data_IF_889264266230
#
_entry.id   IF_889264266230
#
_cell.length_a   1.000
_cell.length_b   1.000
_cell.length_c   1.000
_cell.angle_alpha   90.00
_cell.angle_beta   90.00
_cell.angle_gamma   90.00
#
_symmetry.space_group_name_H-M   'P 1'
#
loop_
_entity.id
_entity.type
_entity.pdbx_description
1 polymer ?
#
# COMPACT_ATOMS: atom_id res chain seq x y z
N UNK A 1 9.01 1.09 -15.32
CA UNK A 1 8.48 1.88 -14.57
C UNK A 1 7.72 3.80 -14.53
N UNK A 2 8.80 4.33 -15.21
CA UNK A 2 8.42 5.51 -15.37
C UNK A 2 7.24 5.51 -16.32
N UNK A 3 7.27 4.91 -17.33
CA UNK A 3 5.55 4.85 -18.36
C UNK A 3 4.51 4.58 -17.71
N UNK A 4 4.67 3.81 -16.71
CA UNK A 4 3.41 4.07 -15.70
C UNK A 4 2.76 4.96 -14.96
N UNK A 5 3.75 5.42 -14.36
CA UNK A 5 3.55 6.65 -13.22
C UNK A 5 3.24 7.95 -13.60
N UNK A 6 3.55 8.18 -15.04
CA UNK A 6 4.22 9.54 -15.63
C UNK A 6 2.21 8.98 -16.71
N UNK A 7 1.72 7.56 -16.53
CA UNK A 7 0.31 7.41 -17.18
C UNK A 7 -1.12 8.07 -15.74
N UNK A 8 -0.60 7.98 -14.29
CA UNK A 8 -0.99 7.97 -13.28
C UNK A 8 -1.53 9.42 -13.02
N UNK A 9 -0.23 9.84 -13.15
CA UNK A 9 -0.30 12.40 -13.36
C UNK A 9 -1.15 11.84 -14.44
N UNK A 10 -1.30 11.79 -15.89
CA UNK A 10 -1.86 12.22 -16.93
C UNK A 10 -3.38 11.64 -16.49
N UNK A 11 -3.58 10.91 -15.82
CA UNK A 11 -4.90 10.00 -15.06
C UNK A 11 -5.45 10.58 -13.97
N UNK A 12 -4.82 11.57 -13.21
CA UNK A 12 -5.17 12.41 -12.30
C UNK A 12 -5.43 13.82 -12.97
N UNK A 13 -4.78 14.26 -13.82
CA UNK A 13 -4.73 15.97 -14.72
C UNK A 13 -5.83 15.57 -15.39
N UNK A 14 -6.54 14.60 -15.82
CA UNK A 14 -8.06 14.46 -16.76
C UNK A 14 -8.98 14.31 -15.95
N UNK A 15 -8.72 13.60 -14.71
CA UNK A 15 -9.95 13.60 -13.55
C UNK A 15 -10.05 14.98 -12.89
N UNK A 16 -9.42 15.73 -12.85
CA UNK A 16 -9.18 17.14 -12.44
C UNK A 16 -8.34 17.23 -11.08
N UNK A 17 -7.13 16.90 -10.86
CA UNK A 17 -6.34 16.57 -10.02
C UNK A 17 -5.57 17.42 -10.43
N UNK A 18 -4.62 18.63 -9.74
CA UNK A 18 -3.04 18.41 -10.01
C UNK A 18 -2.45 18.03 -9.48
N UNK A 19 -1.17 18.04 -10.16
CA UNK A 19 0.10 17.12 -9.88
C UNK A 19 1.06 18.11 -9.93
N UNK A 20 1.66 18.66 -8.38
CA UNK A 20 2.52 19.43 -8.05
C UNK A 20 3.27 19.00 -7.16
N UNK A 21 4.61 19.41 -7.63
CA UNK A 21 5.82 18.87 -6.49
C UNK A 21 5.87 20.05 -5.56
N UNK A 22 6.47 18.79 -4.19
CA UNK A 22 5.85 19.49 -3.13
C UNK A 22 7.57 18.93 -2.06
N UNK A 23 8.50 19.81 -1.69
CA UNK A 23 9.60 18.95 -0.75
C UNK A 23 9.15 18.46 0.30
N UNK A 24 9.97 17.53 1.18
CA UNK A 24 9.38 16.71 1.97
C UNK A 24 11.25 16.10 2.76
N UNK A 25 11.22 16.22 3.19
CA UNK A 25 12.53 15.58 3.77
C UNK A 25 13.67 16.48 3.20
N UNK A 26 14.08 15.62 2.61
CA UNK A 26 15.82 15.86 1.71
C UNK A 26 15.17 15.71 0.41
N UNK A 27 14.34 15.37 0.00
CA UNK A 27 14.00 15.70 -1.39
C UNK A 27 12.17 16.12 -1.80
N UNK A 28 12.35 15.68 -3.39
CA UNK A 28 11.44 16.49 -4.29
C UNK A 28 10.30 14.81 -3.93
N UNK A 29 8.61 15.28 -3.51
CA UNK A 29 7.65 14.44 -4.02
C UNK A 29 6.74 14.93 -4.64
N UNK A 30 6.06 14.02 -5.62
CA UNK A 30 4.49 14.47 -6.55
C UNK A 30 3.51 14.06 -5.70
N UNK A 31 2.83 15.26 -5.64
CA UNK A 31 1.40 14.89 -4.65
C UNK A 31 0.49 15.43 -6.22
N UNK A 32 -0.64 14.28 -6.54
CA UNK A 32 -1.84 14.26 -6.54
C UNK A 32 -3.07 15.28 -6.02
N UNK A 33 -3.24 16.73 -6.25
CA UNK A 33 -3.70 17.52 -5.33
C UNK A 33 -5.52 17.77 -5.73
N UNK A 34 -6.37 18.44 -4.86
CA UNK A 34 -7.38 18.73 -5.56
C UNK A 34 -8.09 20.11 -4.98
N UNK A 35 -8.03 20.87 -5.21
CA UNK A 35 -8.22 22.28 -4.97
C UNK A 35 -10.20 22.34 -4.07
N UNK A 36 -10.23 22.71 -3.16
CA UNK A 36 -11.51 22.53 -2.30
C UNK A 36 -11.84 24.17 -1.60
N UNK A 37 -13.02 24.15 -1.32
CA UNK A 37 -13.40 25.49 -0.55
C UNK A 37 -13.85 24.62 0.50
N UNK A 38 -13.34 25.55 1.59
CA UNK A 38 -13.85 25.32 2.65
C UNK A 38 -14.81 26.95 3.51
N UNK A 39 -15.93 26.79 3.96
CA UNK A 39 -16.31 28.00 4.75
C UNK A 39 -16.43 28.04 6.17
N UNK A 40 -15.35 27.83 6.76
CA UNK A 40 -15.35 28.24 8.13
C UNK A 40 -15.69 29.56 8.66
N UNK A 41 -16.85 29.43 9.43
CA UNK A 41 -17.22 30.85 10.18
C UNK A 41 -17.54 31.54 8.98
N UNK A 42 -18.36 31.40 8.34
CA UNK A 42 -18.56 32.57 7.26
C UNK A 42 -17.29 32.61 5.82
N UNK A 43 -16.89 32.49 6.23
CA UNK A 43 -15.28 33.23 5.49
C UNK A 43 -15.10 31.70 4.85
N UNK A 44 -15.13 32.21 3.22
CA UNK A 44 -14.41 31.31 1.94
C UNK A 44 -12.88 31.31 2.06
N UNK A 45 -12.39 30.17 2.27
CA UNK A 45 -11.32 29.83 1.98
C UNK A 45 -10.90 28.44 1.32
N UNK A 46 -9.40 28.70 0.40
CA UNK A 46 -9.14 27.73 -0.61
C UNK A 46 -7.99 27.03 0.31
N UNK A 47 -8.47 25.63 -0.06
CA UNK A 47 -7.78 24.67 0.69
C UNK A 47 -7.65 23.63 -0.54
N UNK A 48 -6.36 23.08 -0.12
CA UNK A 48 -5.66 22.05 -0.84
C UNK A 48 -5.90 20.67 -0.49
N UNK A 49 -6.47 19.19 -1.04
CA UNK A 49 -6.56 18.01 -0.71
C UNK A 49 -5.47 17.24 -1.27
N UNK A 50 -4.93 16.60 -0.52
CA UNK A 50 -3.63 15.67 -0.88
C UNK A 50 -4.06 14.51 -1.23
N UNK A 51 -4.75 13.71 -2.41
CA UNK A 51 -5.09 12.31 -2.53
C UNK A 51 -4.22 11.30 -2.69
N UNK A 52 -3.06 12.01 -2.87
CA UNK A 52 -2.01 10.79 -3.01
C UNK A 52 -0.67 11.60 -3.20
N UNK A 53 0.62 10.61 -3.00
CA UNK A 53 2.03 11.50 -3.04
C UNK A 53 2.63 9.84 -3.58
N UNK A 54 3.87 10.56 -4.78
CA UNK A 54 4.27 9.23 -5.09
C UNK A 54 5.90 10.07 -5.33
N UNK A 55 7.52 9.36 -4.94
CA UNK A 55 8.26 9.49 -5.23
C UNK A 55 9.48 8.21 -5.47
N UNK A 56 10.50 8.49 -6.59
CA UNK A 56 11.45 7.40 -6.55
C UNK A 56 12.53 7.25 -5.66
N UNK A 57 12.51 6.02 -5.04
CA UNK A 57 13.59 6.37 -4.05
C UNK A 57 14.82 4.72 -4.76
N UNK A 58 15.68 4.93 -5.26
CA UNK A 58 16.55 4.21 -6.44
C UNK A 58 16.08 3.59 -7.26
N UNK A 59 15.86 1.93 -7.18
CA UNK A 59 14.45 1.06 -8.29
C UNK A 59 13.25 1.09 -7.80
N UNK A 60 12.73 1.99 -6.79
CA UNK A 60 11.03 1.73 -6.31
C UNK A 60 10.44 3.06 -6.30
N UNK A 61 9.18 2.85 -6.74
CA UNK A 61 8.18 3.93 -6.77
C UNK A 61 7.74 3.68 -5.12
N UNK A 62 7.92 4.58 -4.35
CA UNK A 62 6.67 4.81 -3.51
C UNK A 62 5.76 5.45 -3.66
N UNK A 63 4.54 4.65 -3.38
CA UNK A 63 3.08 5.85 -3.33
C UNK A 63 2.64 5.43 -2.18
N UNK A 64 1.94 6.76 -1.59
CA UNK A 64 1.30 6.72 -0.37
C UNK A 64 0.35 7.97 -0.19
N UNK A 65 -1.11 7.35 0.47
CA UNK A 65 -2.02 8.15 0.68
C UNK A 65 -2.15 9.30 1.20
N UNK A 66 -1.51 9.99 1.57
CA UNK A 66 -0.90 11.16 2.38
C UNK A 66 0.72 11.56 2.94
N UNK A 67 0.96 12.90 2.93
CA UNK A 67 2.50 13.42 2.95
C UNK A 67 3.06 13.14 4.22
N UNK A 68 2.39 12.64 5.21
CA UNK A 68 2.43 12.26 6.28
C UNK A 68 3.00 10.59 6.54
N UNK A 69 2.36 9.76 5.58
CA UNK A 69 2.48 8.46 5.47
C UNK A 69 3.69 8.06 4.50
N UNK A 70 3.89 9.36 3.38
CA UNK A 70 5.21 9.56 2.53
C UNK A 70 6.28 9.87 3.79
N UNK A 71 6.38 10.97 4.47
CA UNK A 71 7.66 10.91 5.09
C UNK A 71 7.49 9.66 6.09
N UNK A 72 6.71 9.29 6.84
CA UNK A 72 7.13 7.71 7.24
C UNK A 72 7.82 6.71 6.56
N UNK A 73 7.74 6.42 5.21
CA UNK A 73 8.05 5.86 4.24
C UNK A 73 9.54 6.28 3.99
N UNK A 74 9.85 7.11 3.75
CA UNK A 74 10.65 8.04 3.63
C UNK A 74 12.12 8.16 4.57
N UNK A 75 11.22 8.35 6.36
CA UNK A 75 12.47 8.03 7.37
C UNK A 75 12.58 6.28 7.37
N UNK A 76 12.03 5.54 7.18
CA UNK A 76 12.10 3.92 7.34
C UNK A 76 13.00 3.65 6.51
N UNK A 77 13.79 3.56 5.64
CA UNK A 77 15.15 3.67 5.04
C UNK A 77 16.20 3.05 5.65
N UNK A 78 16.16 3.46 6.78
CA UNK A 78 17.21 2.76 7.99
C UNK A 78 16.56 1.53 8.32
N UNK A 79 15.35 0.74 7.83
CA UNK A 79 14.72 -0.19 7.98
C UNK A 79 14.10 -0.90 6.97
N UNK A 80 14.58 -0.95 5.71
CA UNK A 80 14.05 -1.01 4.91
C UNK A 80 13.53 -2.79 4.76
N UNK A 81 11.88 -3.35 4.19
CA UNK A 81 11.42 -4.26 4.04
C UNK A 81 12.14 -5.37 3.62
N UNK A 82 13.23 -4.78 2.56
CA UNK A 82 13.68 -6.07 2.02
C UNK A 82 14.55 -7.01 3.34
N UNK A 83 15.18 -5.79 4.07
CA UNK A 83 16.14 -6.95 5.07
C UNK A 83 15.12 -7.31 6.29
N UNK A 84 13.83 -7.27 6.70
CA UNK A 84 12.92 -8.02 7.15
C UNK A 84 13.04 -9.27 6.68
N UNK A 85 13.69 -10.32 7.83
CA UNK A 85 13.65 -11.61 7.74
C UNK A 85 11.94 -12.21 7.88
N UNK A 86 11.26 -11.49 8.38
CA UNK A 86 9.96 -12.08 8.12
C UNK A 86 9.10 -12.03 6.52
N UNK A 87 9.70 -10.55 6.19
CA UNK A 87 9.30 -10.51 4.55
C UNK A 87 9.62 -11.50 4.02
N UNK A 88 11.21 -11.86 4.09
CA UNK A 88 12.05 -12.51 3.15
C UNK A 88 10.88 -13.80 3.12
N UNK A 89 11.12 -14.46 4.45
CA UNK A 89 10.56 -15.66 4.98
C UNK A 89 9.24 -15.95 4.05
N UNK A 90 8.24 -15.18 3.97
CA UNK A 90 7.08 -14.55 3.18
C UNK A 90 6.68 -14.55 1.71
N UNK A 91 8.14 -14.36 1.09
CA UNK A 91 8.21 -14.53 -0.32
C UNK A 91 9.33 -15.12 -0.86
N UNK A 92 9.85 -16.21 0.18
CA UNK A 92 10.25 -17.38 0.05
C UNK A 92 10.19 -18.85 -0.77
N UNK A 93 8.69 -18.93 -0.40
CA UNK A 93 7.52 -20.32 -0.58
C UNK A 93 7.24 -19.41 -2.22
N UNK A 94 7.29 -18.24 -2.43
CA UNK A 94 6.60 -18.11 -3.80
C UNK A 94 7.08 -18.37 -4.89
N UNK A 95 6.40 -18.99 -6.30
CA UNK A 95 7.07 -19.81 -7.23
C UNK A 95 7.51 -18.59 -7.96
N UNK A 96 9.02 -19.20 -8.41
CA UNK A 96 10.09 -18.75 -9.15
C UNK A 96 9.51 -18.02 -10.56
N UNK A 97 8.91 -18.38 -10.57
CA UNK A 97 7.95 -17.75 -12.09
C UNK A 97 6.31 -16.93 -11.70
N UNK A 98 7.19 -15.75 -11.12
CA UNK A 98 5.41 -14.96 -10.74
C UNK A 98 5.91 -13.51 -12.14
N UNK A 99 4.69 -13.04 -11.74
CA UNK A 99 4.24 -11.60 -12.46
C UNK A 99 4.11 -10.55 -11.60
N UNK A 100 4.93 -10.74 -10.33
CA UNK A 100 4.73 -10.25 -9.18
C UNK A 100 3.89 -10.77 -8.20
N UNK A 101 3.82 -10.25 -6.51
CA UNK A 101 3.19 -10.48 -5.67
C UNK A 101 2.83 -9.15 -4.76
N UNK A 102 1.59 -9.64 -3.74
CA UNK A 102 1.30 -8.64 -3.03
C UNK A 102 1.57 -9.03 -1.38
N UNK A 103 2.20 -8.74 -0.58
CA UNK A 103 2.10 -9.09 0.67
C UNK A 103 2.10 -7.89 1.84
N UNK A 104 1.32 -8.56 2.88
CA UNK A 104 0.81 -7.78 3.63
C UNK A 104 1.05 -8.94 5.06
N UNK A 105 1.84 -7.60 6.09
CA UNK A 105 1.45 -8.28 7.62
C UNK A 105 0.43 -8.27 7.91
N UNK A 106 -0.65 -9.11 8.39
CA UNK A 106 -1.38 -9.37 9.03
C UNK A 106 -1.67 -8.95 10.26
N UNK A 107 -0.78 -8.62 11.42
CA UNK A 107 -0.82 -8.51 12.87
C UNK A 107 -1.15 -6.95 12.40
N UNK A 108 -0.32 -6.12 11.47
CA UNK A 108 -0.09 -4.63 11.63
C UNK A 108 -2.00 -4.36 10.77
N UNK A 109 -2.12 -4.97 9.68
CA UNK A 109 -3.46 -5.06 9.05
C UNK A 109 -4.51 -5.06 10.08
N UNK A 110 -4.61 -6.66 11.11
CA UNK A 110 -5.90 -7.06 11.37
C UNK A 110 -6.75 -5.72 12.56
N UNK A 111 -5.58 -5.23 13.10
CA UNK A 111 -6.76 -4.23 13.91
C UNK A 111 -7.33 -2.92 13.05
N UNK A 112 -6.68 -2.25 11.70
CA UNK A 112 -7.75 -1.76 10.91
C UNK A 112 -8.79 -2.44 10.08
N UNK A 113 -8.71 -3.59 10.01
CA UNK A 113 -9.65 -4.01 9.02
C UNK A 113 -10.85 -4.65 9.92
N UNK A 114 -10.75 -4.82 11.04
CA UNK A 114 -12.06 -5.16 12.28
C UNK A 114 -12.28 -3.92 12.52
N UNK A 115 -11.92 -2.59 12.77
CA UNK A 115 -12.00 -1.48 12.97
C UNK A 115 -13.19 -1.05 12.19
N UNK A 116 -12.95 -1.36 10.35
CA UNK A 116 -13.68 -1.02 9.08
C UNK A 116 -15.20 -1.90 9.07
N UNK A 117 -14.27 -3.01 8.87
CA UNK A 117 -15.41 -4.25 8.96
C UNK A 117 -15.85 -5.08 10.02
N UNK A 118 -16.61 -4.74 10.72
CA UNK A 118 -17.20 -5.66 12.06
C UNK A 118 -17.84 -6.74 11.87
N UNK A 119 -18.31 -6.61 10.85
CA UNK A 119 -18.51 -8.53 10.24
C UNK A 119 -17.74 -9.06 10.44
N UNK A 120 -16.13 -9.18 10.10
CA UNK A 120 -14.74 -9.47 10.35
C UNK A 120 -15.08 -10.18 11.14
N UNK A 121 -15.14 -9.91 12.45
CA UNK A 121 -15.75 -10.08 13.98
C UNK A 121 -16.61 -11.61 14.59
N UNK A 122 -17.44 -11.80 13.94
CA UNK A 122 -18.28 -12.40 13.68
C UNK A 122 -18.05 -13.62 12.65
N UNK A 123 -17.35 -13.80 11.77
CA UNK A 123 -16.37 -14.69 10.83
C UNK A 123 -15.82 -15.42 11.62
N UNK A 124 -14.44 -14.73 12.45
CA UNK A 124 -13.79 -14.92 13.28
C UNK A 124 -13.93 -16.34 14.34
N UNK A 125 -15.65 -16.29 14.55
CA UNK A 125 -16.01 -17.52 15.91
C UNK A 125 -15.94 -18.55 15.28
N UNK A 126 -15.78 -19.13 13.93
CA UNK A 126 -15.73 -20.02 13.45
C UNK A 126 -14.48 -21.00 12.47
N UNK A 127 -12.97 -19.86 12.65
CA UNK A 127 -11.90 -20.00 11.99
C UNK A 127 -11.08 -19.18 13.02
N UNK A 128 -11.22 -18.64 13.91
CA UNK A 128 -10.22 -17.89 14.98
C UNK A 128 -8.89 -18.80 14.97
N UNK A 129 -8.88 -19.99 15.56
CA UNK A 129 -7.80 -20.43 15.48
C UNK A 129 -6.31 -20.26 14.35
N UNK A 130 -7.07 -19.98 12.63
CA UNK A 130 -6.53 -19.72 11.83
C UNK A 130 -5.66 -17.71 12.13
N UNK A 131 -7.29 -17.49 12.40
CA UNK A 131 -6.68 -15.89 11.80
C UNK A 131 -5.94 -15.74 13.29
N UNK A 132 -5.61 -15.92 14.37
CA UNK A 132 -4.68 -15.62 15.49
C UNK A 132 -3.38 -15.93 15.23
N UNK A 133 -3.40 -16.89 14.90
CA UNK A 133 -2.20 -17.98 13.95
C UNK A 133 -1.56 -16.58 13.23
N UNK A 134 -2.41 -16.10 11.84
CA UNK A 134 -1.83 -15.04 10.91
C UNK A 134 -0.57 -14.59 11.06
N UNK A 135 0.40 -14.59 10.46
CA UNK A 135 1.43 -13.46 10.32
C UNK A 135 1.21 -12.55 9.08
N UNK A 136 1.41 -13.20 7.97
CA UNK A 136 1.28 -12.48 6.20
C UNK A 136 0.48 -13.65 5.78
N UNK A 137 -0.04 -12.60 5.09
CA UNK A 137 -0.72 -12.96 3.69
C UNK A 137 0.05 -12.39 2.26
N UNK A 138 0.19 -13.30 1.55
CA UNK A 138 0.74 -13.06 0.30
C UNK A 138 -0.16 -13.42 -0.92
N UNK A 139 -0.10 -12.80 -1.76
CA UNK A 139 -0.88 -13.34 -3.40
C UNK A 139 -0.03 -13.03 -4.25
N UNK A 140 0.13 -14.24 -5.15
CA UNK A 140 1.21 -14.01 -6.04
C UNK A 140 0.31 -14.39 -8.04
N UNK A 141 0.74 -13.48 -8.43
CA UNK A 141 0.52 -13.83 -9.73
C UNK A 141 1.05 -14.81 -10.79
N UNK A 142 0.46 -15.58 -11.51
CA UNK A 142 1.45 -16.60 -12.39
C UNK A 142 1.27 -16.42 -13.92
N UNK A 143 0.23 -15.39 -13.57
CA UNK A 143 -0.03 -15.00 -15.40
C UNK A 143 -1.26 -16.06 -16.02
N UNK A 144 -1.17 -15.98 -17.49
CA UNK A 144 -2.09 -17.30 -17.57
C UNK A 144 -1.79 -17.68 -18.80
N UNK A 145 -1.83 -19.35 -18.43
CA UNK A 145 -1.34 -20.01 -19.29
C UNK A 145 -2.81 -21.15 -19.88
N UNK A 146 -3.38 -21.05 -21.42
CA UNK A 146 -4.33 -20.92 -22.25
C UNK A 146 -5.67 -20.28 -21.89
N UNK A 147 -5.36 -19.35 -21.16
CA UNK A 147 -6.41 -17.95 -20.89
C UNK A 147 -7.44 -18.00 -19.70
N UNK A 148 -6.51 -19.18 -18.85
CA UNK A 148 -6.55 -19.34 -17.69
C UNK A 148 -5.57 -18.89 -16.70
N UNK A 149 -6.19 -17.70 -15.78
CA UNK A 149 -5.31 -16.72 -15.04
C UNK A 149 -4.82 -18.07 -13.34
N UNK A 150 -4.04 -18.21 -13.21
CA UNK A 150 -3.07 -18.50 -12.44
C UNK A 150 -2.91 -17.33 -11.26
N UNK A 151 -3.10 -18.02 -9.93
CA UNK A 151 -2.68 -17.14 -8.94
C UNK A 151 -2.61 -18.27 -7.90
N UNK A 152 -1.73 -17.60 -6.51
CA UNK A 152 -1.38 -18.37 -5.37
C UNK A 152 -1.65 -17.18 -4.14
N UNK A 153 -2.29 -18.19 -3.06
CA UNK A 153 -2.44 -17.48 -2.14
C UNK A 153 -2.15 -17.95 -1.14
N UNK A 154 -0.71 -17.40 -0.13
CA UNK A 154 -0.33 -17.82 1.18
C UNK A 154 -0.62 -17.44 2.17
N UNK A 155 -0.98 -18.34 3.27
CA UNK A 155 -0.69 -18.22 4.50
C UNK A 155 0.58 -18.55 4.97
N UNK A 156 0.78 -17.65 5.96
CA UNK A 156 2.08 -17.73 6.97
C UNK A 156 1.38 -17.49 8.31
N UNK A 157 1.23 -18.52 8.70
CA UNK A 157 1.17 -19.13 10.25
C UNK A 157 1.74 -19.15 11.09
N UNK A 158 1.87 -18.44 12.46
CA UNK A 158 3.31 -18.66 13.65
C UNK A 158 2.49 -19.69 14.38
N UNK A 159 3.34 -20.59 14.71
CA UNK A 159 3.12 -21.62 15.61
C UNK A 159 3.37 -20.86 17.34
N UNK A 160 2.29 -20.65 18.38
CA UNK A 160 2.41 -19.85 19.64
C UNK A 160 3.56 -21.22 20.13
N UNK A 161 4.51 -20.22 20.75
CA UNK A 161 5.28 -20.61 21.65
C UNK A 161 5.06 -20.49 22.74
#
# INVERSE_FOLDING_TARGET
MDSAISHLDELARSRGYNVVNLPLLDRTVTAWTKLTTAVPEGKAQLETLVTGVHTRVDNYEIIASSVEAMGLALSAQKNPILSSGKFRQAITALPAENDGYFYVDWRQLQPVIEAKFPIVRVLELSIKPLFNNLRSLTISSQGSENSVRRGTIFFNLGVKS
#
